data_IF_778836386056
#
_entry.id   IF_778836386056
#
_cell.length_a   1.000
_cell.length_b   1.000
_cell.length_c   1.000
_cell.angle_alpha   90.00
_cell.angle_beta   90.00
_cell.angle_gamma   90.00
#
_symmetry.space_group_name_H-M   'P 1'
#
loop_
_entity.id
_entity.type
_entity.pdbx_description
1 polymer ?
#
# COMPACT_ATOMS: atom_id res chain seq x y z
N UNK A 1 -12.06 -12.39 -0.71
CA UNK A 1 -10.99 -13.62 -0.42
C UNK A 1 -11.19 -14.51 -0.15
N UNK A 2 -10.27 -15.60 -0.60
CA UNK A 2 -10.31 -17.22 -0.34
C UNK A 2 -9.82 -17.37 1.07
N UNK A 3 -9.12 -16.85 1.95
CA UNK A 3 -8.71 -17.07 3.51
C UNK A 3 -8.74 -16.02 4.18
N UNK A 4 -10.11 -15.67 4.92
CA UNK A 4 -10.72 -14.88 5.96
C UNK A 4 -9.80 -14.61 7.17
N UNK A 5 -9.35 -15.73 7.66
CA UNK A 5 -8.43 -15.04 8.75
C UNK A 5 -7.26 -14.40 8.84
N UNK A 6 -6.71 -13.78 7.24
CA UNK A 6 -5.74 -12.98 6.51
C UNK A 6 -6.41 -11.37 6.21
N UNK A 7 -8.19 -11.49 6.23
CA UNK A 7 -8.78 -9.85 6.01
C UNK A 7 -8.75 -9.22 7.38
N UNK A 8 -8.40 -7.50 6.84
CA UNK A 8 -8.16 -6.88 8.08
C UNK A 8 -9.65 -5.78 7.76
N UNK A 9 -10.63 -5.71 8.21
CA UNK A 9 -11.60 -5.09 8.26
C UNK A 9 -11.77 -3.67 8.90
N UNK A 10 -10.70 -3.36 10.07
CA UNK A 10 -10.52 -2.42 10.47
C UNK A 10 -9.65 -1.14 9.90
N UNK A 11 -10.46 -0.32 9.72
CA UNK A 11 -10.06 0.70 8.77
C UNK A 11 -8.73 1.70 9.68
N UNK A 12 -8.69 1.93 10.57
CA UNK A 12 -7.37 1.97 11.11
C UNK A 12 -6.32 1.62 10.80
N UNK A 13 -6.61 -0.09 10.62
CA UNK A 13 -4.89 -0.98 10.25
C UNK A 13 -4.59 -0.56 8.99
N UNK A 14 -5.68 -0.23 8.50
CA UNK A 14 -5.50 0.01 6.75
C UNK A 14 -5.00 0.72 6.36
N UNK A 15 -5.18 2.62 6.74
CA UNK A 15 -4.55 3.78 7.02
C UNK A 15 -3.17 3.87 7.69
N UNK A 16 -3.26 2.87 8.70
CA UNK A 16 -1.95 2.86 9.58
C UNK A 16 -0.87 2.85 8.36
N UNK A 17 -1.19 1.40 7.45
CA UNK A 17 -0.28 0.70 6.52
C UNK A 17 -0.23 1.81 5.63
N UNK A 18 -1.27 1.94 4.87
CA UNK A 18 -0.77 3.08 3.76
C UNK A 18 -0.29 4.23 3.90
N UNK A 19 -0.23 4.93 5.31
CA UNK A 19 0.46 5.97 5.42
C UNK A 19 1.86 5.50 5.69
N UNK A 20 2.20 4.53 6.08
CA UNK A 20 3.65 3.98 6.21
C UNK A 20 4.58 3.48 4.60
N UNK A 21 3.76 3.32 3.93
CA UNK A 21 3.77 3.14 2.15
C UNK A 21 4.26 4.20 1.16
N UNK A 22 5.30 4.67 0.87
CA UNK A 22 5.74 5.83 0.34
C UNK A 22 5.41 5.43 -1.48
N UNK A 23 5.10 4.63 -1.76
CA UNK A 23 5.22 3.70 -3.26
C UNK A 23 3.84 2.66 -3.12
N UNK A 24 3.38 2.52 -4.33
CA UNK A 24 2.48 1.59 -4.53
C UNK A 24 2.35 1.23 -6.41
N UNK A 25 1.65 0.23 -6.42
CA UNK A 25 1.41 -0.58 -8.08
C UNK A 25 0.13 -0.19 -8.21
N UNK A 26 0.26 0.98 -9.65
CA UNK A 26 -0.82 1.22 -10.74
C UNK A 26 -1.01 0.32 -11.56
N UNK A 27 -2.51 -1.02 -11.38
CA UNK A 27 -2.44 -1.42 -12.50
C UNK A 27 -3.58 -0.78 -13.34
N UNK A 28 -3.32 -0.57 -14.73
CA UNK A 28 -4.07 0.11 -15.86
C UNK A 28 -4.03 -0.84 -16.98
N UNK A 29 -5.60 -1.20 -17.84
CA UNK A 29 -5.82 -2.00 -19.17
C UNK A 29 -5.87 -1.21 -20.29
N UNK A 30 -4.87 -1.15 -21.33
CA UNK A 30 -5.33 -0.57 -22.74
C UNK A 30 -6.22 -0.85 -23.43
N UNK A 31 -7.11 -0.02 -24.48
CA UNK A 31 -7.99 -0.59 -25.16
C UNK A 31 -8.30 -1.83 -25.54
N UNK A 32 -6.89 -2.54 -26.20
CA UNK A 32 -6.84 -3.59 -26.40
C UNK A 32 -6.93 -4.66 -25.74
N UNK A 33 -6.64 -4.48 -24.06
CA UNK A 33 -6.39 -5.08 -22.91
C UNK A 33 -5.02 -5.94 -22.80
N UNK A 34 -4.31 -5.37 -22.99
CA UNK A 34 -2.70 -4.97 -22.19
C UNK A 34 -2.34 -4.69 -21.12
N UNK A 35 -2.21 -5.47 -20.09
CA UNK A 35 -2.18 -5.11 -18.75
C UNK A 35 -0.73 -3.84 -18.20
N UNK A 36 -0.85 -3.44 -17.92
CA UNK A 36 0.76 -2.40 -17.24
C UNK A 36 0.14 -2.59 -16.30
N UNK A 37 1.59 -2.74 -15.34
CA UNK A 37 1.58 -2.14 -14.01
C UNK A 37 2.81 -1.34 -14.03
N UNK A 38 2.39 0.05 -12.87
CA UNK A 38 3.36 1.14 -12.86
C UNK A 38 3.68 1.51 -11.42
N UNK A 39 4.84 1.39 -11.34
CA UNK A 39 5.41 1.77 -9.45
C UNK A 39 5.44 3.24 -9.63
N UNK A 40 4.43 4.15 -8.83
CA UNK A 40 4.11 5.76 -8.26
C UNK A 40 4.34 5.50 -6.95
N UNK A 41 4.74 7.13 -6.42
CA UNK A 41 4.32 7.47 -5.18
C UNK A 41 2.89 7.89 -4.72
N UNK A 42 2.47 7.35 -3.60
CA UNK A 42 0.74 7.50 -3.95
C UNK A 42 0.61 8.34 -1.90
N UNK A 43 -0.25 9.22 -1.64
CA UNK A 43 -1.35 9.04 -0.77
C UNK A 43 -2.29 8.80 -0.83
N UNK A 44 -2.72 8.34 1.11
CA UNK A 44 -4.18 7.64 0.96
C UNK A 44 -5.24 9.03 2.03
N UNK A 45 -6.27 9.30 1.80
CA UNK A 45 -6.69 9.82 2.70
C UNK A 45 -8.28 10.46 2.43
N UNK A 46 -8.96 10.30 3.11
CA UNK A 46 -10.65 9.97 2.97
C UNK A 46 -10.75 9.41 2.31
N UNK A 47 -10.45 7.90 2.09
CA UNK A 47 -10.93 6.68 1.83
C UNK A 47 -10.64 6.70 -0.04
N UNK A 48 -9.72 7.38 -0.41
CA UNK A 48 -9.29 7.52 -1.86
C UNK A 48 -7.60 7.50 -1.77
N UNK A 49 -6.94 7.29 -3.22
CA UNK A 49 -5.71 6.79 -3.01
C UNK A 49 -5.28 8.33 -4.25
N UNK A 50 -4.27 8.80 -4.45
CA UNK A 50 -4.00 9.86 -4.74
C UNK A 50 -2.55 9.68 -5.54
N UNK A 51 -2.43 9.72 -6.63
CA UNK A 51 -1.45 10.21 -7.19
C UNK A 51 -0.76 11.47 -8.13
N UNK A 52 0.29 11.50 -8.57
CA UNK A 52 0.84 12.35 -9.42
C UNK A 52 1.86 12.59 -10.53
N UNK A 53 2.11 13.37 -11.32
CA UNK A 53 2.73 13.53 -12.61
C UNK A 53 2.72 14.19 -13.42
N UNK A 54 2.93 13.86 -15.11
CA UNK A 54 3.21 14.56 -16.11
C UNK A 54 1.34 14.30 -16.05
N UNK A 55 0.62 15.82 -17.10
CA UNK A 55 -0.56 15.64 -17.79
C UNK A 55 0.15 14.56 -18.74
N UNK A 56 0.73 14.69 -19.10
CA UNK A 56 1.17 13.51 -20.64
C UNK A 56 1.30 11.93 -20.44
N UNK A 57 1.74 11.09 -21.31
CA UNK A 57 2.15 9.81 -21.37
C UNK A 57 1.11 9.15 -21.56
N UNK A 58 1.78 7.28 -21.89
CA UNK A 58 0.56 6.22 -21.83
C UNK A 58 -0.37 5.81 -20.78
N UNK A 59 0.58 6.13 -19.36
CA UNK A 59 0.01 6.04 -18.67
C UNK A 59 -2.01 6.78 -18.33
N UNK A 60 -1.78 8.52 -18.61
CA UNK A 60 -2.29 9.34 -18.77
C UNK A 60 -3.34 9.32 -19.60
N UNK A 61 -2.90 9.11 -21.27
CA UNK A 61 -4.04 8.38 -22.05
C UNK A 61 -4.78 7.25 -22.00
N UNK A 62 -4.32 6.26 -21.07
CA UNK A 62 -4.84 5.33 -20.64
C UNK A 62 -6.14 5.48 -20.07
N UNK A 63 -6.23 6.39 -18.91
CA UNK A 63 -6.76 6.39 -17.64
C UNK A 63 -7.88 7.28 -18.54
N UNK A 64 -7.88 8.19 -19.20
CA UNK A 64 -8.82 9.25 -19.69
C UNK A 64 -9.33 8.19 -20.47
N UNK A 65 -8.92 7.55 -21.58
CA UNK A 65 -10.14 6.18 -22.50
C UNK A 65 -10.68 5.24 -21.38
N UNK A 66 -9.82 5.07 -20.44
CA UNK A 66 -10.21 3.73 -19.51
C UNK A 66 -10.29 4.03 -17.70
N UNK A 67 -11.48 4.43 -17.13
CA UNK A 67 -10.76 4.90 -15.77
C UNK A 67 -11.00 3.90 -14.64
N UNK A 68 -10.62 2.73 -15.28
CA UNK A 68 -10.96 1.37 -13.84
C UNK A 68 -9.67 0.77 -14.28
N UNK A 69 -8.92 0.81 -13.11
CA UNK A 69 -8.22 0.76 -12.42
C UNK A 69 -7.88 0.03 -11.13
N UNK A 70 -6.61 -0.50 -11.17
CA UNK A 70 -6.36 -1.67 -9.99
C UNK A 70 -5.24 -0.79 -9.25
N UNK A 71 -5.02 -0.73 -8.17
CA UNK A 71 -4.11 -0.02 -7.23
C UNK A 71 -3.41 -1.01 -6.29
N UNK A 72 -2.45 -1.45 -6.03
CA UNK A 72 -1.78 -2.55 -4.79
C UNK A 72 -0.94 -2.01 -4.21
N UNK A 73 -0.69 -1.99 -2.96
CA UNK A 73 0.43 -1.43 -1.83
C UNK A 73 0.74 -2.78 -0.64
N UNK A 74 2.18 -2.84 -1.31
CA UNK A 74 2.48 -4.45 -0.24
C UNK A 74 4.00 -4.28 0.10
N UNK A 75 4.07 -4.49 1.46
CA UNK A 75 5.37 -4.98 2.08
C UNK A 75 5.68 -6.21 2.58
N UNK A 76 6.88 -6.76 2.78
CA UNK A 76 7.18 -8.06 3.07
C UNK A 76 8.43 -7.84 4.59
N UNK A 77 7.05 -8.58 5.44
CA UNK A 77 8.27 -8.55 7.02
C UNK A 77 8.68 -9.69 7.16
N UNK A 78 8.97 -10.71 6.52
CA UNK A 78 9.62 -12.30 6.44
C UNK A 78 9.47 -13.00 6.22
N UNK A 79 10.43 -13.34 5.45
CA UNK A 79 10.32 -15.27 4.47
C UNK A 79 10.59 -15.98 5.94
N UNK A 80 9.60 -16.86 6.05
CA UNK A 80 9.42 -18.03 6.81
C UNK A 80 9.96 -19.39 6.14
N UNK A 81 11.00 -19.81 6.74
CA UNK A 81 11.75 -20.96 5.81
C UNK A 81 10.97 -22.53 6.69
N UNK A 82 10.50 -23.25 5.61
CA UNK A 82 10.08 -24.17 5.93
C UNK A 82 10.88 -25.25 7.03
N UNK A 83 11.37 -25.21 7.50
CA UNK A 83 12.17 -25.45 8.83
C UNK A 83 11.95 -25.00 10.18
N UNK A 84 11.17 -24.14 10.28
CA UNK A 84 10.50 -23.28 10.96
C UNK A 84 9.37 -24.40 11.86
N UNK A 85 8.63 -25.28 10.81
CA UNK A 85 7.63 -26.02 10.98
C UNK A 85 7.73 -27.10 11.03
N UNK A 86 8.44 -27.83 9.65
CA UNK A 86 9.19 -29.17 9.47
C UNK A 86 10.03 -29.15 8.87
N UNK A 87 11.51 -30.12 9.61
CA UNK A 87 12.82 -30.07 9.30
C UNK A 87 12.94 -30.57 7.44
N UNK A 88 12.11 -31.17 7.32
CA UNK A 88 11.98 -32.17 6.10
C UNK A 88 11.06 -31.40 4.70
N UNK A 89 10.20 -31.24 4.97
CA UNK A 89 9.11 -31.17 3.98
C UNK A 89 9.13 -29.11 3.73
N UNK A 90 9.06 -29.26 2.55
CA UNK A 90 9.53 -27.49 1.60
C UNK A 90 8.15 -27.10 2.04
N UNK A 91 6.54 -27.67 1.99
CA UNK A 91 5.53 -27.12 1.64
C UNK A 91 5.54 -25.74 2.70
N UNK A 92 5.87 -26.12 3.21
CA UNK A 92 5.62 -24.94 5.14
C UNK A 92 6.23 -23.19 4.26
N UNK A 93 6.86 -23.42 3.74
CA UNK A 93 7.90 -22.25 3.24
C UNK A 93 6.66 -21.16 2.81
N UNK A 94 6.96 -19.77 3.37
CA UNK A 94 5.93 -18.68 2.89
C UNK A 94 6.50 -17.54 3.16
N UNK A 95 6.05 -16.22 2.64
CA UNK A 95 6.24 -15.10 3.44
C UNK A 95 5.36 -14.40 4.23
N UNK A 96 5.61 -13.73 5.34
CA UNK A 96 4.72 -12.90 6.14
C UNK A 96 4.88 -11.26 5.60
N UNK A 97 3.60 -11.10 5.52
CA UNK A 97 3.18 -9.64 4.68
C UNK A 97 1.93 -8.68 4.86
N UNK A 98 1.90 -7.69 4.57
CA UNK A 98 0.78 -6.42 4.67
C UNK A 98 0.57 -6.64 2.82
N UNK A 99 -0.35 -6.72 2.61
CA UNK A 99 -1.01 -6.46 1.17
C UNK A 99 -2.33 -5.40 1.47
N UNK A 100 -2.91 -4.55 0.73
CA UNK A 100 -3.92 -3.71 0.26
C UNK A 100 -4.08 -3.73 -1.68
N UNK A 101 -4.97 -4.10 -1.71
CA UNK A 101 -5.36 -4.14 -3.51
C UNK A 101 -6.88 -3.41 -3.47
N UNK A 102 -7.06 -2.29 -4.60
CA UNK A 102 -8.07 -1.51 -4.32
C UNK A 102 -8.58 -1.68 -5.97
N UNK A 103 -10.08 -1.95 -6.17
CA UNK A 103 -10.20 -1.30 -7.83
C UNK A 103 -11.34 -0.89 -7.58
N UNK A 104 -11.08 0.27 -8.76
CA UNK A 104 -12.10 1.41 -8.88
C UNK A 104 -11.77 2.53 -9.82
N UNK A 105 -12.30 3.67 -9.79
CA UNK A 105 -12.24 4.91 -10.91
C UNK A 105 -10.49 6.33 -10.80
N UNK A 106 -9.98 5.98 -11.65
CA UNK A 106 -9.14 6.92 -11.71
C UNK A 106 -9.39 7.96 -12.42
N UNK A 107 -9.35 9.56 -12.22
CA UNK A 107 -9.77 10.83 -12.46
C UNK A 107 -9.16 11.77 -11.86
N UNK A 108 -8.91 12.99 -13.12
CA UNK A 108 -8.06 14.12 -12.99
C UNK A 108 -8.77 15.07 -11.90
N UNK A 109 -8.00 15.50 -10.91
CA UNK A 109 -9.11 16.83 -9.59
C UNK A 109 -8.05 17.77 -11.04
N UNK A 110 -9.12 18.99 -11.41
CA UNK A 110 -8.71 20.16 -11.73
C UNK A 110 -8.67 21.38 -11.09
N UNK A 111 -8.89 21.31 -9.86
CA UNK A 111 -9.03 22.56 -8.76
C UNK A 111 -7.48 22.33 -8.36
N UNK A 112 -7.14 23.71 -8.03
CA UNK A 112 -5.85 24.17 -8.08
C UNK A 112 -5.61 24.02 -6.21
N UNK A 113 -6.74 24.15 -5.93
CA UNK A 113 -6.74 24.42 -4.26
C UNK A 113 -6.77 23.19 -3.55
N UNK A 114 -7.77 21.98 -4.24
CA UNK A 114 -7.34 20.31 -3.74
C UNK A 114 -6.17 19.62 -4.41
N UNK A 115 -5.35 20.06 -5.33
CA UNK A 115 -4.48 19.67 -5.70
C UNK A 115 -2.87 20.40 -4.99
N UNK A 116 -3.02 21.22 -4.62
CA UNK A 116 -2.11 21.93 -2.93
C UNK A 116 -2.47 21.16 -2.06
N UNK A 117 -3.66 21.27 -1.28
CA UNK A 117 -3.72 20.11 -0.14
C UNK A 117 -3.50 18.56 -0.23
N UNK A 118 -3.40 18.38 -1.90
CA UNK A 118 -2.74 16.87 -1.78
C UNK A 118 -1.46 16.82 -1.86
N UNK A 119 -0.61 17.99 -2.88
CA UNK A 119 0.55 17.44 -2.91
C UNK A 119 1.43 18.48 -1.54
N UNK A 120 0.60 19.29 -0.52
CA UNK A 120 0.70 19.09 0.76
C UNK A 120 0.97 17.94 1.58
N UNK A 121 0.07 17.00 0.95
CA UNK A 121 0.42 15.44 2.04
C UNK A 121 1.05 14.96 1.44
N UNK A 122 1.32 14.72 0.34
CA UNK A 122 3.26 13.73 -0.58
C UNK A 122 3.58 14.58 0.04
N UNK A 123 4.64 16.12 0.86
CA UNK A 123 5.41 16.73 1.30
C UNK A 123 5.05 15.90 2.56
N UNK A 124 4.59 16.10 3.21
CA UNK A 124 4.62 15.53 5.01
C UNK A 124 4.87 13.95 4.86
N UNK A 125 4.92 13.66 3.69
CA UNK A 125 5.02 11.72 3.73
C UNK A 125 6.82 11.56 2.92
N UNK A 126 6.72 12.91 2.04
CA UNK A 126 8.15 12.51 1.16
C UNK A 126 9.40 13.25 1.89
N UNK A 127 9.08 14.31 2.35
CA UNK A 127 9.86 14.87 3.44
C UNK A 127 9.53 15.72 4.83
N UNK A 128 9.19 14.70 5.79
CA UNK A 128 8.38 15.14 6.89
C UNK A 128 9.14 16.30 7.51
N UNK A 129 10.65 15.88 7.81
CA UNK A 129 11.30 17.06 8.21
C UNK A 129 11.19 18.63 7.76
N UNK A 130 9.95 19.12 6.73
CA UNK A 130 10.17 20.45 5.73
C UNK A 130 11.27 20.80 5.35
N UNK A 131 11.79 22.03 5.08
CA UNK A 131 12.71 22.81 4.82
C UNK A 131 12.19 23.13 2.94
N UNK A 132 11.16 23.56 3.04
CA UNK A 132 10.47 24.02 1.69
C UNK A 132 9.09 24.72 2.13
N UNK A 133 8.97 26.10 1.64
CA UNK A 133 7.43 26.85 1.54
C UNK A 133 6.31 25.94 1.17
N UNK A 134 5.71 25.31 2.53
CA UNK A 134 3.83 25.49 2.26
C UNK A 134 3.18 25.40 0.91
N UNK A 135 3.00 24.35 0.30
CA UNK A 135 2.57 24.74 -1.56
C UNK A 135 0.66 25.24 -1.08
N UNK A 136 0.58 26.01 -1.38
CA UNK A 136 -0.64 26.90 -1.55
C UNK A 136 -0.96 27.60 -3.10
N UNK A 137 -2.13 27.37 -3.13
CA UNK A 137 -2.68 27.84 -3.81
C UNK A 137 -3.52 29.28 -4.55
N UNK A 138 -3.16 29.63 -3.51
CA UNK A 138 -2.60 31.40 -3.44
C UNK A 138 -1.55 31.86 -3.91
N UNK A 139 -0.19 31.46 -3.62
CA UNK A 139 1.01 31.59 -4.06
C UNK A 139 1.84 31.85 -5.03
N UNK A 140 1.57 33.06 -5.71
CA UNK A 140 2.26 32.87 -7.17
C UNK A 140 3.44 32.01 -7.30
N UNK A 141 4.46 31.73 -6.74
CA UNK A 141 5.38 30.58 -6.60
C UNK A 141 5.00 29.20 -6.75
N UNK A 142 4.15 28.94 -6.78
CA UNK A 142 2.89 27.81 -6.82
C UNK A 142 2.43 27.59 -7.71
N UNK A 143 1.60 28.79 -8.34
CA UNK A 143 0.12 29.04 -8.92
C UNK A 143 0.46 28.09 -10.87
N UNK A 144 1.61 28.22 -11.37
CA UNK A 144 2.05 27.60 -12.34
C UNK A 144 2.37 26.47 -12.57
N UNK A 145 3.07 25.95 -11.39
CA UNK A 145 3.77 24.47 -11.37
C UNK A 145 1.97 23.40 -10.79
N UNK A 146 1.47 24.29 -10.40
CA UNK A 146 -0.01 23.26 -9.87
C UNK A 146 -1.06 23.18 -11.01
N UNK A 147 -0.73 23.87 -12.04
CA UNK A 147 -1.59 24.18 -13.28
C UNK A 147 -0.86 22.34 -14.32
N UNK A 148 1.06 22.65 -13.84
CA UNK A 148 1.55 21.96 -14.78
C UNK A 148 1.70 20.65 -14.38
N UNK A 149 0.99 20.41 -13.20
CA UNK A 149 1.11 18.75 -12.64
C UNK A 149 -0.19 18.19 -12.39
N UNK A 150 -0.02 17.05 -13.38
CA UNK A 150 -1.35 16.30 -12.98
C UNK A 150 -1.82 15.64 -11.57
N UNK A 151 -2.53 15.56 -10.91
CA UNK A 151 -2.68 14.91 -9.74
C UNK A 151 -4.36 14.34 -10.17
N UNK A 152 -4.13 13.03 -10.00
CA UNK A 152 -4.94 12.15 -10.12
C UNK A 152 -5.55 11.25 -8.45
N UNK A 153 -6.81 11.43 -8.28
CA UNK A 153 -7.63 10.49 -7.44
C UNK A 153 -7.95 9.26 -8.11
N UNK A 154 -8.19 8.26 -7.55
CA UNK A 154 -8.40 6.40 -7.25
C UNK A 154 -9.20 6.77 -6.43
N UNK A 155 -10.71 6.33 -6.73
CA UNK A 155 -11.80 6.44 -5.97
C UNK A 155 -12.23 4.54 -5.18
N UNK A 156 -11.73 4.18 -4.82
CA UNK A 156 -12.17 2.67 -4.50
C UNK A 156 -13.25 2.08 -4.61
N UNK A 157 -14.07 1.47 -5.36
CA UNK A 157 -15.29 0.58 -5.53
C UNK A 157 -14.99 -0.84 -4.28
N UNK A 158 -14.01 -1.23 -4.52
CA UNK A 158 -13.39 -2.30 -3.34
C UNK A 158 -11.61 -2.24 -3.16
N UNK A 159 -12.02 -2.57 -1.86
CA UNK A 159 -10.89 -2.18 -1.23
C UNK A 159 -10.94 -3.90 -0.38
N UNK A 160 -9.71 -4.76 -0.51
CA UNK A 160 -8.98 -5.23 0.47
C UNK A 160 -7.84 -5.76 0.80
N UNK A 161 -7.94 -5.49 1.86
CA UNK A 161 -6.38 -5.41 2.74
C UNK A 161 -6.34 -6.91 3.54
N UNK A 162 -5.05 -7.76 2.92
CA UNK A 162 -4.61 -9.06 3.72
C UNK A 162 -3.46 -9.23 3.99
N UNK A 163 -3.40 -9.23 5.60
CA UNK A 163 -2.29 -9.13 6.97
C UNK A 163 -1.86 -10.72 6.93
N UNK A 164 -0.90 -11.30 6.96
CA UNK A 164 -0.40 -12.56 6.95
C UNK A 164 0.86 -12.63 7.96
N UNK A 165 0.39 -13.06 8.93
CA UNK A 165 1.38 -13.50 10.70
C UNK A 165 0.96 -14.49 10.91
N UNK A 166 0.92 -15.58 10.12
CA UNK A 166 0.35 -17.05 10.73
C UNK A 166 -0.41 -17.32 11.74
N UNK A 167 -1.70 -16.58 11.33
CA UNK A 167 -3.13 -16.63 12.01
C UNK A 167 -3.84 -17.65 11.96
N UNK A 168 -3.00 -19.00 10.70
CA UNK A 168 -3.74 -20.13 10.74
C UNK A 168 -3.45 -21.20 11.45
N UNK A 169 -2.17 -20.83 12.07
CA UNK A 169 -1.23 -22.00 12.86
C UNK A 169 -1.75 -21.66 13.89
N UNK A 170 -1.65 -23.67 14.24
CA UNK A 170 -2.09 -24.05 16.08
C UNK A 170 -1.10 -22.98 16.84
N UNK A 171 -1.05 -23.38 17.82
CA UNK A 171 -0.51 -22.37 19.08
C UNK A 171 1.04 -22.75 18.90
N UNK A 172 1.48 -24.55 19.00
CA UNK A 172 2.62 -25.23 19.12
C UNK A 172 3.45 -24.73 17.79
N UNK A 173 2.61 -24.35 16.26
CA UNK A 173 3.43 -24.34 15.58
C UNK A 173 3.58 -23.05 15.30
N UNK A 174 2.73 -22.25 15.82
CA UNK A 174 3.17 -20.42 15.62
C UNK A 174 4.17 -20.38 16.76
N UNK A 175 4.92 -21.21 17.89
CA UNK A 175 5.01 -20.62 18.72
C UNK A 175 6.91 -21.10 18.39
N UNK A 176 7.35 -22.31 17.52
CA UNK A 176 8.19 -22.54 16.81
C UNK A 176 9.00 -21.65 15.70
N UNK A 177 7.83 -21.34 15.07
CA UNK A 177 7.89 -19.75 14.30
C UNK A 177 8.25 -18.53 15.21
N UNK A 178 8.13 -18.36 16.10
CA UNK A 178 8.81 -17.10 16.59
C UNK A 178 9.56 -18.10 17.56
N UNK A 179 10.18 -18.64 17.68
CA UNK A 179 11.56 -19.11 18.55
C UNK A 179 12.47 -19.00 17.03
N UNK A 180 11.93 -19.64 15.99
CA UNK A 180 13.09 -19.65 14.80
C UNK A 180 13.11 -18.06 14.53
N UNK A 181 12.52 -17.25 14.18
CA UNK A 181 12.40 -15.70 14.05
C UNK A 181 13.29 -15.06 15.06
N UNK A 182 13.24 -15.55 17.00
CA UNK A 182 13.88 -15.06 17.47
C UNK A 182 15.44 -15.35 17.32
N UNK A 183 15.83 -17.00 17.42
CA UNK A 183 16.64 -17.26 16.64
C UNK A 183 17.87 -16.91 15.54
N UNK A 184 17.21 -16.45 14.77
CA UNK A 184 17.48 -16.23 13.69
C UNK A 184 17.80 -14.63 13.31
N UNK A 185 17.15 -13.53 14.38
CA UNK A 185 17.16 -12.14 14.85
C UNK A 185 17.56 -11.96 13.36
N UNK A 186 16.75 -11.69 12.48
CA UNK A 186 16.59 -11.18 11.22
C UNK A 186 16.53 -9.51 11.09
N UNK A 187 16.87 -8.92 9.85
CA UNK A 187 16.28 -7.60 10.18
C UNK A 187 14.85 -6.89 10.71
N UNK A 188 14.01 -7.51 10.19
CA UNK A 188 12.20 -7.74 10.88
C UNK A 188 11.73 -8.37 11.33
N UNK A 189 12.75 -9.69 12.34
CA UNK A 189 12.13 -10.54 12.88
C UNK A 189 11.04 -10.44 13.73
N UNK A 190 12.01 -9.21 14.85
CA UNK A 190 10.98 -8.45 16.08
C UNK A 190 9.92 -8.33 15.61
N UNK A 191 10.13 -7.35 14.43
CA UNK A 191 8.70 -6.67 14.15
C UNK A 191 7.79 -7.70 13.52
N UNK A 192 8.06 -9.11 12.68
CA UNK A 192 7.33 -9.90 12.37
C UNK A 192 6.78 -10.42 13.87
N UNK A 193 7.64 -10.44 14.68
CA UNK A 193 6.65 -11.15 16.01
C UNK A 193 5.68 -10.62 16.76
N UNK A 194 5.98 -9.20 16.43
CA UNK A 194 5.01 -8.16 16.89
C UNK A 194 3.57 -8.29 16.34
N UNK A 195 3.95 -8.24 15.16
CA UNK A 195 2.84 -8.64 14.13
C UNK A 195 1.90 -10.07 14.54
N UNK A 196 3.02 -11.14 14.47
CA UNK A 196 1.96 -12.27 14.74
C UNK A 196 1.19 -12.02 16.05
N UNK A 197 1.70 -11.43 17.43
CA UNK A 197 0.99 -11.44 18.59
C UNK A 197 0.35 -10.88 18.23
N UNK A 198 -0.02 -9.34 17.63
CA UNK A 198 -1.08 -8.48 17.38
C UNK A 198 -2.63 -9.34 16.36
N UNK A 199 -2.04 -10.12 15.76
CA UNK A 199 -2.74 -10.78 15.03
C UNK A 199 -3.29 -12.31 15.33
N UNK A 200 -2.76 -12.59 16.89
CA UNK A 200 -2.93 -13.66 17.16
C UNK A 200 -4.60 -14.12 17.52
N UNK A 201 -5.50 -15.14 17.13
CA UNK A 201 -6.25 -15.51 17.14
C UNK A 201 -6.80 -16.05 18.58
N UNK A 202 -5.92 -16.48 19.22
CA UNK A 202 -6.64 -17.51 20.64
C UNK A 202 -6.53 -16.29 21.78
N UNK A 203 -6.30 -14.89 21.20
CA UNK A 203 -6.18 -13.71 23.29
C UNK A 203 -6.98 -13.20 22.71
N UNK A 204 -8.37 -13.69 22.15
CA UNK A 204 -9.69 -12.64 22.07
C UNK A 204 -10.74 -13.10 23.12
#
# INVERSE_FOLDING_TARGET
MRRKEFQIDQEEELVTFLNGMSFGFLGTSDEQGHPRVTPLNFVYTQGCFYFHGSHAGGKMEVIRSQQNVCFTVADEYALIPSYFSDPQLACPATSYFKSVTAYGKAEAIEDSTEKAVILSLFMKKLQPEGGYVPIDAADPQYHSRLKGVAVIRITPEEITAKFKFGQNLKEEARAHVIEGLSGRNGTRDAETIEMMEKYCPYHR
#
